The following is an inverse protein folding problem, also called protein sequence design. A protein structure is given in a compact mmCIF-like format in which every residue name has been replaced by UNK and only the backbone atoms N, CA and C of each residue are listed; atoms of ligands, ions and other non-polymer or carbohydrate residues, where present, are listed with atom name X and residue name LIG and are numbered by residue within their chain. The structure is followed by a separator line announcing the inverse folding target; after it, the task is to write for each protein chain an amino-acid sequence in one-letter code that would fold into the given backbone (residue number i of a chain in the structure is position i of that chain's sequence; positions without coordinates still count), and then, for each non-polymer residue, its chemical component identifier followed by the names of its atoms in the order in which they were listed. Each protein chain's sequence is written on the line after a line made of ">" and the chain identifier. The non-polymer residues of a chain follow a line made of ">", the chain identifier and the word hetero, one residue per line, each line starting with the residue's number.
data_IF_961469488585
#
_entry.id   IF_961469488585
#
_cell.length_a   1.000
_cell.length_b   1.000
_cell.length_c   1.000
_cell.angle_alpha   90.00
_cell.angle_beta   90.00
_cell.angle_gamma   90.00
#
_symmetry.space_group_name_H-M   'P 1'
#
loop_
_entity.id
_entity.type
_entity.pdbx_description
1 polymer ?
#
# COMPACT_ATOMS: atom_id res chain seq x y z
N UNK A 1 -15.09 -8.65 3.84
CA UNK A 1 -14.84 -9.05 2.29
C UNK A 1 -13.60 -7.84 2.11
N UNK A 2 -12.58 -8.34 1.13
CA UNK A 2 -11.08 -7.55 0.78
C UNK A 2 -11.11 -6.76 -0.24
N UNK A 3 -10.74 -5.73 -0.25
CA UNK A 3 -10.17 -4.72 -1.38
C UNK A 3 -9.04 -4.27 -1.43
N UNK A 4 -8.64 -3.81 -2.86
CA UNK A 4 -7.64 -3.39 -2.90
C UNK A 4 -8.16 -1.89 -4.12
N UNK A 5 -7.71 -0.90 -3.43
CA UNK A 5 -7.99 0.60 -4.38
C UNK A 5 -6.63 1.17 -4.75
N UNK A 6 -6.53 0.96 -6.29
CA UNK A 6 -5.07 1.05 -6.74
C UNK A 6 -5.75 2.79 -7.73
N UNK A 7 -4.75 3.77 -7.50
CA UNK A 7 -5.11 5.12 -7.88
C UNK A 7 -3.31 5.80 -8.32
N UNK A 8 -3.55 6.70 -9.09
CA UNK A 8 -2.52 8.19 -8.82
C UNK A 8 -2.92 8.37 -7.51
N UNK A 9 -2.12 9.27 -6.67
CA UNK A 9 -1.91 10.46 -5.71
C UNK A 9 -3.11 11.75 -5.98
N UNK A 10 -4.03 11.65 -5.30
CA UNK A 10 -5.15 12.15 -5.54
C UNK A 10 -6.38 11.99 -5.98
N UNK A 11 -6.35 10.32 -6.40
CA UNK A 11 -7.56 10.18 -7.21
C UNK A 11 -8.66 9.09 -6.32
N UNK A 12 -9.16 9.81 -4.46
CA UNK A 12 -9.84 9.77 -4.01
C UNK A 12 -9.52 8.43 -3.41
N UNK A 13 -8.43 7.87 -3.30
CA UNK A 13 -8.32 6.59 -2.71
C UNK A 13 -8.87 6.47 -1.27
N UNK A 14 -8.63 7.57 -0.04
CA UNK A 14 -8.81 7.56 0.88
C UNK A 14 -10.00 7.02 0.92
N UNK A 15 -10.68 8.74 0.48
CA UNK A 15 -11.85 8.94 0.35
C UNK A 15 -13.23 7.90 0.18
N UNK A 16 -12.49 6.92 -0.64
CA UNK A 16 -13.51 5.84 -1.54
C UNK A 16 -13.44 4.39 -0.23
N UNK A 17 -12.21 4.76 0.25
CA UNK A 17 -12.31 3.48 1.25
C UNK A 17 -12.87 3.44 2.73
N UNK A 18 -13.46 4.85 3.01
CA UNK A 18 -14.03 5.39 3.79
C UNK A 18 -15.38 5.45 3.45
N UNK A 19 -15.89 4.67 2.55
CA UNK A 19 -17.29 4.58 2.22
C UNK A 19 -18.07 3.16 2.11
N UNK A 20 -17.16 2.60 3.05
CA UNK A 20 -17.70 0.79 2.90
C UNK A 20 -18.71 0.98 4.53
N UNK A 21 -18.48 0.07 4.78
CA UNK A 21 -19.35 -0.23 6.23
C UNK A 21 -18.59 0.37 7.37
N UNK A 22 -19.63 1.51 8.25
CA UNK A 22 -19.48 1.87 9.14
C UNK A 22 -19.38 1.24 10.57
N UNK A 23 -18.59 1.50 11.63
CA UNK A 23 -17.53 2.45 11.63
C UNK A 23 -16.56 1.97 11.34
N UNK A 24 -15.16 2.74 10.79
CA UNK A 24 -13.67 2.50 10.03
C UNK A 24 -13.07 2.60 11.20
N UNK A 25 -11.84 2.07 11.59
CA UNK A 25 -10.36 2.26 11.60
C UNK A 25 -9.56 2.11 10.00
N UNK A 26 -8.59 3.31 10.40
CA UNK A 26 -7.65 3.66 9.50
C UNK A 26 -6.35 3.84 9.84
N UNK A 27 -5.73 2.94 9.31
CA UNK A 27 -3.91 2.98 9.33
C UNK A 27 -3.67 4.03 8.45
N UNK A 28 -3.57 5.07 9.12
CA UNK A 28 -2.57 6.11 8.41
C UNK A 28 -1.30 6.26 8.12
N UNK A 29 -0.49 5.74 7.10
CA UNK A 29 0.77 5.17 6.82
C UNK A 29 1.47 6.75 6.00
N UNK A 30 0.47 7.20 5.52
CA UNK A 30 0.63 8.24 5.01
C UNK A 30 0.77 9.71 5.45
N UNK A 31 0.09 9.68 7.08
CA UNK A 31 0.21 10.79 7.69
C UNK A 31 -0.60 12.04 7.28
N UNK A 32 -1.59 11.83 6.36
CA UNK A 32 -2.38 13.02 5.67
C UNK A 32 -3.88 12.70 6.07
N UNK A 33 -4.12 11.71 6.40
CA UNK A 33 -6.16 11.46 6.83
C UNK A 33 -6.62 11.95 7.50
N UNK A 34 -6.16 12.63 8.77
CA UNK A 34 -6.56 13.40 9.70
C UNK A 34 -6.52 14.83 9.20
N UNK A 35 -6.14 15.65 8.19
CA UNK A 35 -6.36 16.85 7.48
C UNK A 35 -6.99 16.45 6.47
N UNK A 36 -7.55 15.77 6.57
CA UNK A 36 -8.44 15.57 5.37
C UNK A 36 -10.01 16.03 5.48
N UNK A 37 -10.49 17.36 4.79
CA UNK A 37 -11.90 18.15 5.03
C UNK A 37 -12.67 17.45 4.61
N UNK A 38 -12.91 16.38 3.65
CA UNK A 38 -14.12 15.38 3.58
C UNK A 38 -14.35 14.53 4.16
N UNK A 39 -13.47 14.01 5.09
CA UNK A 39 -13.14 13.03 6.47
C UNK A 39 -13.79 13.56 7.54
N UNK A 40 -13.56 14.84 7.64
CA UNK A 40 -13.91 15.61 9.10
C UNK A 40 -15.29 15.23 9.59
N UNK A 41 -16.29 14.94 8.94
CA UNK A 41 -17.90 14.86 9.12
C UNK A 41 -17.77 13.48 9.79
N UNK A 42 -17.15 11.82 9.27
CA UNK A 42 -17.31 10.97 10.17
C UNK A 42 -16.04 10.88 11.02
N UNK A 43 -15.12 11.86 11.07
CA UNK A 43 -14.14 11.81 12.44
C UNK A 43 -15.31 12.20 13.49
N UNK A 44 -15.76 13.34 13.38
CA UNK A 44 -17.09 14.63 14.27
C UNK A 44 -17.72 13.31 14.93
N UNK A 45 -18.76 12.37 13.66
CA UNK A 45 -19.48 11.50 14.34
C UNK A 45 -19.01 10.26 14.99
N UNK A 46 -17.75 10.50 15.01
CA UNK A 46 -17.27 8.85 15.67
C UNK A 46 -17.07 7.58 14.88
N UNK A 47 -17.86 7.55 13.33
CA UNK A 47 -17.98 6.75 12.53
C UNK A 47 -16.55 6.30 11.95
N UNK A 48 -15.65 7.40 12.30
CA UNK A 48 -13.58 6.65 11.80
C UNK A 48 -12.91 7.30 12.53
N UNK A 49 -12.42 6.27 13.03
CA UNK A 49 -11.08 6.36 13.81
C UNK A 49 -9.98 6.31 12.91
N UNK A 50 -8.87 7.43 13.36
CA UNK A 50 -7.82 7.00 12.35
C UNK A 50 -6.44 7.17 13.35
N UNK A 51 -6.08 5.90 12.67
CA UNK A 51 -4.02 5.41 13.47
C UNK A 51 -3.32 6.16 12.83
N UNK A 52 -2.98 7.08 13.18
CA UNK A 52 -1.88 7.94 12.19
C UNK A 52 -0.29 7.41 12.67
N UNK A 53 0.66 7.15 11.54
CA UNK A 53 1.91 6.20 11.96
C UNK A 53 2.59 7.29 12.20
N UNK A 54 3.13 7.03 13.85
CA UNK A 54 3.89 8.61 14.30
C UNK A 54 5.83 8.13 13.92
N UNK A 55 6.17 6.59 13.23
CA UNK A 55 7.48 6.04 13.15
C UNK A 55 7.54 6.83 11.83
N UNK A 56 8.87 7.73 11.77
CA UNK A 56 9.89 8.07 10.97
C UNK A 56 10.25 6.67 10.20
N UNK A 57 10.55 7.34 8.74
CA UNK A 57 11.02 5.92 7.52
C UNK A 57 12.39 5.72 8.25
N UNK A 58 12.86 6.76 8.95
CA UNK A 58 14.52 6.38 9.68
C UNK A 58 14.37 7.79 10.53
N UNK A 59 15.40 7.26 11.56
CA UNK A 59 15.68 8.20 12.99
C UNK A 59 17.18 8.93 12.77
N UNK A 60 17.65 8.77 11.55
CA UNK A 60 18.96 9.39 11.09
C UNK A 60 18.33 10.69 10.95
N UNK A 61 19.58 11.54 11.19
CA UNK A 61 18.87 12.98 10.37
C UNK A 61 19.13 13.17 9.53
N UNK A 62 18.32 14.34 8.82
CA UNK A 62 18.22 14.65 7.47
C UNK A 62 19.52 14.63 6.55
N UNK A 63 20.02 15.54 7.26
CA UNK A 63 21.81 15.98 7.02
C UNK A 63 22.48 14.76 6.60
N UNK A 64 22.49 14.12 7.91
CA UNK A 64 23.14 13.26 7.78
C UNK A 64 23.34 12.25 6.43
N UNK A 65 21.79 11.69 6.64
CA UNK A 65 21.37 11.58 5.06
C UNK A 65 21.60 11.81 3.79
N UNK A 66 21.62 13.10 4.01
CA UNK A 66 22.13 14.04 2.39
C UNK A 66 23.04 13.39 2.09
N UNK A 67 24.21 13.60 3.00
CA UNK A 67 25.57 13.33 2.91
C UNK A 67 26.27 12.24 2.74
N UNK A 68 25.45 10.98 3.48
CA UNK A 68 25.45 9.81 3.33
C UNK A 68 24.62 8.76 2.90
N UNK A 69 23.97 8.71 1.50
CA UNK A 69 22.33 7.96 1.06
C UNK A 69 22.78 6.88 1.07
N UNK A 70 24.18 6.01 0.97
CA UNK A 70 24.07 4.93 1.11
C UNK A 70 25.09 4.49 2.29
N UNK A 71 25.16 4.90 3.35
CA UNK A 71 25.20 4.16 4.90
C UNK A 71 24.47 3.34 5.11
N UNK A 72 25.04 2.24 5.80
CA UNK A 72 23.59 1.59 6.61
C UNK A 72 23.05 2.41 7.74
N UNK A 73 21.78 1.60 8.01
CA UNK A 73 20.37 2.73 9.03
C UNK A 73 21.33 2.02 9.95
N UNK A 74 21.80 2.93 11.30
CA UNK A 74 21.94 3.01 12.43
C UNK A 74 20.79 2.56 13.43
N UNK A 75 20.06 3.09 13.60
CA UNK A 75 18.49 3.16 14.24
C UNK A 75 17.66 1.95 13.43
N UNK A 76 17.01 1.16 14.36
CA UNK A 76 16.01 -0.01 14.02
C UNK A 76 15.00 1.12 13.57
N UNK A 77 14.73 0.82 12.25
CA UNK A 77 13.03 1.35 11.58
C UNK A 77 11.83 1.25 12.18
N UNK A 78 11.10 1.74 12.99
CA UNK A 78 9.91 1.16 13.92
C UNK A 78 8.57 1.47 12.91
N UNK A 79 8.51 1.54 11.81
CA UNK A 79 6.86 1.67 11.00
C UNK A 79 6.53 0.61 10.32
N UNK A 80 7.26 -0.27 9.97
CA UNK A 80 6.79 -1.24 9.94
C UNK A 80 6.34 -2.21 10.73
N UNK A 81 6.93 -2.47 11.84
CA UNK A 81 6.50 -3.31 12.96
C UNK A 81 5.28 -2.58 13.64
N UNK A 82 5.06 -1.53 13.66
CA UNK A 82 3.92 -0.46 14.37
C UNK A 82 2.52 -1.25 13.18
N UNK A 83 2.33 -1.09 12.39
CA UNK A 83 1.18 -1.68 11.42
C UNK A 83 1.69 -3.31 11.63
N UNK A 84 2.52 -3.76 11.66
CA UNK A 84 2.16 -5.25 11.74
C UNK A 84 1.32 -5.71 12.86
N UNK A 85 2.01 -4.86 14.00
CA UNK A 85 1.60 -4.61 15.91
C UNK A 85 0.24 -5.09 15.60
N UNK A 86 -0.35 -3.81 14.86
CA UNK A 86 -1.75 -3.24 14.58
C UNK A 86 -2.75 -4.32 14.33
N UNK A 87 -2.17 -4.54 13.15
CA UNK A 87 -2.56 -5.81 12.34
C UNK A 87 -3.23 -7.39 12.96
N UNK A 88 -1.82 -7.35 13.86
CA UNK A 88 -2.03 -8.96 14.66
C UNK A 88 -3.01 -8.90 15.50
N UNK A 89 -2.83 -7.62 16.28
CA UNK A 89 -3.97 -7.21 17.36
C UNK A 89 -5.54 -7.12 16.84
N UNK A 90 -5.69 -6.55 15.92
CA UNK A 90 -6.83 -6.89 14.53
C UNK A 90 -7.40 -8.22 14.56
N UNK A 91 -6.55 -8.96 13.96
CA UNK A 91 -6.83 -10.40 13.30
C UNK A 91 -7.09 -11.63 15.13
N UNK A 92 -6.09 -11.02 15.87
CA UNK A 92 -6.37 -11.88 17.30
C UNK A 92 -7.71 -11.45 18.01
N UNK A 93 -8.58 -10.51 17.64
CA UNK A 93 -9.57 -10.30 17.78
C UNK A 93 -9.69 -9.31 19.24
N UNK A 94 -8.52 -8.26 19.65
CA UNK A 94 -8.60 -7.65 20.35
C UNK A 94 -9.72 -6.45 20.43
N UNK A 95 -10.30 -6.21 22.22
CA UNK A 95 -11.51 -5.91 22.16
C UNK A 95 -11.93 -3.87 21.42
N UNK A 96 -10.70 -3.38 21.96
CA UNK A 96 -10.24 -2.05 20.67
C UNK A 96 -10.72 -2.52 19.71
N UNK A 97 -10.68 -3.41 18.83
CA UNK A 97 -11.08 -3.23 17.54
C UNK A 97 -12.18 -3.84 17.14
N UNK A 98 -13.40 -4.71 17.90
CA UNK A 98 -14.59 -4.99 17.58
C UNK A 98 -15.68 -4.36 17.34
N UNK A 99 -15.49 -3.13 17.91
CA UNK A 99 -16.57 -2.26 17.10
C UNK A 99 -16.45 -1.58 15.62
N UNK A 100 -15.06 -1.88 15.22
CA UNK A 100 -15.24 -1.66 13.82
C UNK A 100 -15.50 -2.47 13.03
N UNK A 101 -16.67 -1.70 11.61
CA UNK A 101 -16.92 -2.89 10.84
C UNK A 101 -16.24 -3.08 9.47
N UNK A 102 -14.73 -1.69 9.20
CA UNK A 102 -14.36 -1.81 8.01
C UNK A 102 -12.41 -1.75 8.78
N UNK A 103 -11.90 -2.15 8.12
CA UNK A 103 -10.44 -1.66 8.47
C UNK A 103 -9.32 -1.21 7.17
N UNK A 104 -9.13 -0.14 7.57
CA UNK A 104 -8.62 0.61 6.45
C UNK A 104 -6.59 0.66 6.13
N UNK A 105 -5.94 -0.04 5.45
CA UNK A 105 -4.35 0.48 5.35
C UNK A 105 -3.99 1.36 4.42
N UNK A 106 -3.92 2.56 4.70
CA UNK A 106 -3.78 4.02 3.61
C UNK A 106 -1.92 3.97 4.08
N UNK A 107 -0.87 4.36 3.03
CA UNK A 107 -0.69 3.65 1.86
C UNK A 107 0.01 2.50 1.62
N UNK A 108 -0.54 1.25 1.06
CA UNK A 108 0.51 0.06 1.00
C UNK A 108 1.52 0.61 0.43
N UNK A 109 1.83 1.46 -0.55
CA UNK A 109 2.81 1.80 -1.15
C UNK A 109 3.99 2.66 -0.12
N UNK A 110 3.35 3.33 1.18
CA UNK A 110 3.84 3.72 1.78
C UNK A 110 4.89 2.76 2.92
N UNK A 111 3.82 1.71 3.29
CA UNK A 111 4.16 0.51 4.43
C UNK A 111 5.53 -0.17 3.55
N UNK A 112 5.47 -0.27 2.18
CA UNK A 112 6.20 -1.53 1.47
C UNK A 112 8.03 -0.39 1.66
N UNK A 113 7.74 0.62 1.64
CA UNK A 113 9.00 2.04 1.81
C UNK A 113 9.41 1.58 3.47
N UNK A 114 8.71 1.67 4.37
CA UNK A 114 9.20 1.26 6.14
C UNK A 114 9.84 -0.31 5.90
N UNK A 115 8.78 -1.04 4.82
CA UNK A 115 9.87 -2.69 4.94
C UNK A 115 10.93 -2.70 4.71
N UNK A 116 11.51 -1.74 3.12
CA UNK A 116 12.77 -2.00 2.59
C UNK A 116 13.24 -1.10 3.58
N UNK A 117 13.34 -0.36 4.65
CA UNK A 117 14.15 0.34 5.59
C UNK A 117 14.62 -0.50 7.15
N UNK A 118 13.52 -1.31 7.23
CA UNK A 118 13.99 -2.20 8.06
C UNK A 118 14.84 -3.47 7.50
N UNK A 119 14.25 -3.79 6.73
CA UNK A 119 15.64 -4.73 6.16
C UNK A 119 17.13 -4.44 5.72
N UNK A 120 16.76 -3.22 5.22
CA UNK A 120 18.29 -2.76 5.41
C UNK A 120 19.40 -2.78 6.72
N UNK A 121 18.36 -1.96 7.24
CA UNK A 121 18.66 -2.19 9.31
C UNK A 121 19.56 -3.58 9.23
N UNK A 122 18.39 -4.40 9.08
CA UNK A 122 18.70 -5.89 9.94
C UNK A 122 19.71 -6.48 8.95
N UNK A 123 20.04 -5.95 7.67
CA UNK A 123 21.25 -6.64 6.98
C UNK A 123 22.77 -5.49 6.88
N UNK A 124 22.63 -4.44 7.63
CA UNK A 124 23.34 -3.46 7.63
C UNK A 124 23.64 -3.14 6.15
N UNK A 125 22.81 -2.86 5.44
CA UNK A 125 22.97 -2.74 4.13
C UNK A 125 23.32 -0.83 3.99
N UNK A 126 23.71 -0.75 3.09
CA UNK A 126 23.19 1.06 2.57
C UNK A 126 22.06 1.03 1.91
N UNK A 127 22.05 0.28 1.01
CA UNK A 127 20.86 0.13 -0.39
C UNK A 127 20.13 -1.16 -0.34
N UNK A 128 18.79 -0.99 -0.58
CA UNK A 128 18.17 -2.03 -0.86
C UNK A 128 18.42 -2.62 -2.05
N UNK A 129 18.35 -4.28 -2.18
CA UNK A 129 18.67 -4.94 -3.13
C UNK A 129 19.87 -4.88 -4.10
N UNK A 130 20.92 -3.94 -3.50
CA UNK A 130 22.77 -3.57 -3.77
C UNK A 130 23.27 -4.68 -3.01
N UNK A 131 24.32 -5.66 -3.58
CA UNK A 131 25.30 -6.68 -2.80
C UNK A 131 26.16 -5.03 -2.24
N UNK A 132 26.57 -5.57 -1.06
CA UNK A 132 27.78 -4.67 -0.76
C UNK A 132 28.86 -5.53 -1.05
N UNK A 133 29.84 -4.93 -2.32
CA UNK A 133 31.03 -5.78 -2.70
C UNK A 133 32.22 -5.18 -1.45
N UNK A 134 32.42 -5.78 -0.76
CA UNK A 134 33.43 -5.86 0.21
C UNK A 134 34.87 -6.36 -0.67
N UNK A 135 35.86 -4.89 -0.77
CA UNK A 135 36.98 -4.84 -1.28
C UNK A 135 37.83 -6.06 -1.13
N UNK A 136 37.61 -6.49 0.07
CA UNK A 136 38.54 -7.91 0.55
C UNK A 136 38.29 -9.10 0.35
N UNK A 137 37.26 -9.22 0.08
CA UNK A 137 36.82 -11.04 0.25
C UNK A 137 36.04 -11.19 -1.13
N UNK A 138 36.31 -11.26 -2.52
CA UNK A 138 36.01 -11.77 -4.08
C UNK A 138 36.00 -13.45 -3.42
N UNK A 139 35.55 -13.47 -2.64
CA UNK A 139 34.67 -14.69 -2.64
C UNK A 139 32.89 -14.63 -2.95
N UNK A 140 32.69 -15.36 -3.28
CA UNK A 140 30.93 -14.98 -4.05
C UNK A 140 30.26 -15.15 -2.95
N UNK A 141 29.81 -14.64 -2.19
CA UNK A 141 29.25 -14.36 -0.60
C UNK A 141 28.05 -14.09 -1.18
N UNK A 142 26.87 -14.72 -1.38
CA UNK A 142 25.66 -15.04 -1.88
C UNK A 142 24.79 -13.60 -2.46
N UNK A 143 25.46 -12.96 -3.72
CA UNK A 143 24.78 -11.52 -4.00
C UNK A 143 23.19 -11.66 -4.32
N UNK A 144 22.33 -10.92 -3.40
CA UNK A 144 21.36 -10.84 -3.85
C UNK A 144 20.19 -11.48 -3.61
N UNK A 145 20.26 -12.75 -3.11
CA UNK A 145 19.08 -13.39 -2.91
C UNK A 145 18.19 -12.99 -1.39
N UNK A 146 18.81 -12.98 -0.46
CA UNK A 146 17.75 -12.80 0.49
C UNK A 146 16.86 -11.42 1.50
N UNK A 147 17.30 -10.40 0.56
CA UNK A 147 16.60 -8.80 0.65
C UNK A 147 14.95 -9.00 -0.58
N UNK A 148 14.96 -9.28 -1.07
CA UNK A 148 14.08 -9.61 -1.99
C UNK A 148 13.02 -10.51 -2.01
N UNK A 149 13.86 -11.82 -1.55
CA UNK A 149 13.39 -12.94 -0.93
C UNK A 149 12.40 -12.78 0.71
N UNK A 150 12.95 -12.05 1.86
CA UNK A 150 12.98 -11.65 2.65
C UNK A 150 11.06 -10.59 2.11
N UNK A 151 11.48 -9.74 1.81
CA UNK A 151 10.84 -8.45 1.48
C UNK A 151 9.20 -9.04 0.61
N UNK A 152 9.41 -10.20 -0.20
CA UNK A 152 8.49 -10.87 -0.43
C UNK A 152 8.08 -11.94 0.37
N UNK A 153 8.18 -12.74 1.08
CA UNK A 153 7.48 -13.37 2.35
C UNK A 153 7.24 -12.44 3.01
N UNK A 154 7.76 -11.38 3.51
CA UNK A 154 6.61 -10.25 5.11
C UNK A 154 5.87 -9.73 4.21
N UNK A 155 5.21 -9.41 3.13
CA UNK A 155 4.33 -8.84 2.10
C UNK A 155 3.34 -10.25 2.26
N UNK A 156 3.47 -11.40 1.35
CA UNK A 156 3.00 -12.32 1.11
C UNK A 156 2.43 -12.74 2.58
N UNK A 157 3.20 -13.31 3.97
CA UNK A 157 2.44 -13.42 5.05
C UNK A 157 1.54 -12.35 5.75
N UNK A 158 2.14 -10.71 5.25
CA UNK A 158 0.74 -9.83 6.06
C UNK A 158 -0.43 -10.39 5.23
N UNK A 159 -0.39 -10.09 3.92
CA UNK A 159 -1.60 -10.09 3.09
C UNK A 159 -2.22 -11.54 3.59
N UNK A 160 -1.41 -12.65 3.85
CA UNK A 160 -2.06 -13.82 4.30
C UNK A 160 -3.47 -13.77 5.62
N UNK A 161 -2.64 -13.59 6.42
CA UNK A 161 -3.16 -13.22 7.55
C UNK A 161 -3.98 -11.97 7.51
N UNK A 162 -3.94 -10.99 7.24
CA UNK A 162 -5.19 -9.80 7.16
C UNK A 162 -6.46 -10.29 5.58
N UNK A 163 -6.02 -11.12 4.85
CA UNK A 163 -7.08 -11.48 4.28
C UNK A 163 -8.11 -12.30 4.62
N UNK A 164 -7.34 -13.65 5.50
CA UNK A 164 -7.86 -14.45 5.81
C UNK A 164 -8.76 -14.49 7.05
N UNK A 165 -7.83 -13.87 8.37
CA UNK A 165 -8.07 -13.54 9.73
C UNK A 165 -8.61 -12.17 10.22
N UNK A 166 -9.44 -11.47 9.14
CA UNK A 166 -10.46 -10.43 9.36
C UNK A 166 -11.46 -10.99 9.49
N UNK A 167 -11.99 -10.26 11.11
CA UNK A 167 -13.09 -11.18 11.56
C UNK A 167 -14.02 -11.26 10.73
N UNK A 168 -14.66 -11.75 11.44
CA UNK A 168 -15.57 -12.51 10.38
C UNK A 168 -16.99 -11.54 9.90
N UNK A 169 -17.73 -10.89 8.84
CA UNK A 169 -18.43 -10.45 8.68
C UNK A 169 -17.79 -8.87 8.54
N UNK A 170 -16.20 -8.49 8.53
CA UNK A 170 -15.65 -7.14 8.27
C UNK A 170 -14.96 -7.22 6.82
N UNK A 171 -14.79 -6.04 6.95
CA UNK A 171 -14.38 -5.54 5.57
C UNK A 171 -12.91 -4.88 5.60
N UNK A 172 -11.67 -5.45 5.23
CA UNK A 172 -10.42 -5.18 5.10
C UNK A 172 -10.31 -4.40 3.35
N UNK A 173 -10.08 -3.03 3.70
CA UNK A 173 -9.55 -2.32 2.43
C UNK A 173 -7.88 -1.81 2.38
N UNK A 174 -7.37 -2.00 1.29
CA UNK A 174 -6.02 -1.48 1.01
C UNK A 174 -5.97 -0.54 -0.14
N UNK A 175 -5.17 0.29 0.30
CA UNK A 175 -4.68 1.27 -0.90
C UNK A 175 -3.81 1.02 -1.41
N UNK A 176 -3.13 1.41 -2.04
CA UNK A 176 -2.20 1.39 -2.90
C UNK A 176 -1.81 2.76 -4.31
N UNK A 177 -0.50 3.55 -4.91
CA UNK A 177 -0.40 4.03 -5.41
C UNK A 177 -0.24 3.22 -6.75
N UNK A 178 -0.47 3.91 -8.22
CA UNK A 178 -0.34 2.80 -9.00
C UNK A 178 1.12 3.30 -9.26
N UNK A 179 1.87 2.08 -10.48
CA UNK A 179 2.75 1.98 -11.23
C UNK A 179 2.80 1.95 -12.77
N UNK A 180 2.92 2.87 -13.72
CA UNK A 180 2.95 2.73 -15.02
C UNK A 180 3.64 1.42 -15.23
N UNK A 181 4.02 0.64 -16.21
CA UNK A 181 5.13 -0.94 -16.88
C UNK A 181 4.79 -0.13 -18.00
N UNK A 182 6.04 0.76 -18.61
CA UNK A 182 5.91 0.77 -19.62
C UNK A 182 7.22 -0.18 -20.63
N UNK A 183 7.21 -0.53 -21.86
CA UNK A 183 8.25 -1.07 -22.63
C UNK A 183 8.67 -0.30 -23.38
N UNK A 184 10.08 -0.13 -23.62
CA UNK A 184 10.68 0.75 -24.66
C UNK A 184 10.77 -0.27 -26.25
N UNK A 185 9.85 -0.21 -26.87
CA UNK A 185 10.05 -1.06 -28.26
C UNK A 185 11.64 -0.55 -29.15
N UNK A 186 12.26 -1.19 -28.99
CA UNK A 186 13.93 -1.54 -29.50
C UNK A 186 14.22 -0.99 -30.56
N UNK A 187 13.65 -1.15 -32.04
CA UNK A 187 13.12 -0.47 -33.22
C UNK A 187 12.68 0.96 -33.26
N UNK A 188 11.72 1.26 -32.62
CA UNK A 188 10.43 2.43 -32.72
C UNK A 188 10.87 3.14 -31.70
N UNK A 189 11.79 3.14 -30.72
CA UNK A 189 11.74 3.58 -29.74
C UNK A 189 10.20 4.34 -28.79
N UNK A 190 9.28 3.61 -29.00
CA UNK A 190 8.19 4.18 -28.75
C UNK A 190 7.83 3.65 -27.43
N UNK A 191 7.04 4.05 -26.56
CA UNK A 191 6.94 3.31 -25.50
C UNK A 191 5.38 2.66 -25.42
N UNK A 192 5.37 1.66 -25.46
CA UNK A 192 4.39 0.73 -24.76
C UNK A 192 3.92 0.30 -23.74
N UNK A 193 2.71 0.75 -23.12
CA UNK A 193 2.04 0.32 -21.56
C UNK A 193 1.60 -0.45 -21.67
N UNK A 194 2.57 -1.57 -20.83
CA UNK A 194 2.18 -2.82 -20.81
C UNK A 194 0.77 -3.23 -19.67
N UNK A 195 1.13 -2.52 -18.81
CA UNK A 195 -0.09 -2.26 -17.48
C UNK A 195 0.20 -1.33 -16.80
N UNK A 196 -0.99 -1.18 -15.63
CA UNK A 196 -0.56 -0.17 -14.22
C UNK A 196 -1.12 -0.91 -13.34
N UNK A 197 -0.10 -1.09 -12.68
CA UNK A 197 0.15 -1.79 -11.25
C UNK A 197 0.01 -1.26 -9.79
N UNK A 198 -0.34 -1.71 -9.01
CA UNK A 198 -0.03 -1.63 -7.50
C UNK A 198 1.50 -0.87 -7.26
N UNK A 199 1.83 0.53 -7.01
CA UNK A 199 3.25 0.93 -6.66
C UNK A 199 3.91 -0.35 -5.53
N UNK A 200 4.23 -1.60 -6.10
CA UNK A 200 4.83 -2.43 -5.45
C UNK A 200 5.93 -3.05 -5.77
N UNK A 201 7.36 -3.45 -5.20
CA UNK A 201 8.39 -3.62 -5.93
C UNK A 201 8.32 -5.71 -6.33
N UNK A 202 8.84 -6.22 -6.80
CA UNK A 202 9.27 -7.36 -7.05
C UNK A 202 8.42 -8.15 -7.55
N UNK A 203 8.20 -9.26 -7.62
CA UNK A 203 6.96 -10.43 -7.73
C UNK A 203 5.57 -9.85 -6.93
N UNK A 204 5.91 -9.56 -5.76
CA UNK A 204 4.59 -9.14 -4.90
C UNK A 204 3.67 -8.35 -5.77
N UNK A 205 3.58 -6.81 -6.71
CA UNK A 205 3.00 -6.86 -7.75
C UNK A 205 2.17 -7.69 -8.47
N UNK A 206 2.37 -8.41 -8.97
CA UNK A 206 1.48 -9.39 -9.89
C UNK A 206 1.02 -10.28 -8.69
N UNK A 207 0.97 -10.97 -7.53
CA UNK A 207 0.59 -11.54 -6.51
C UNK A 207 -0.81 -10.89 -5.74
N UNK A 208 0.03 -9.71 -5.82
CA UNK A 208 -1.20 -9.14 -4.79
C UNK A 208 -2.66 -8.66 -4.82
N UNK A 209 -3.02 -8.48 -6.65
CA UNK A 209 -4.34 -8.34 -6.64
C UNK A 209 -5.29 -10.00 -6.46
N UNK A 210 -4.33 -10.57 -6.87
CA UNK A 210 -5.08 -12.21 -6.48
C UNK A 210 -5.63 -13.00 -5.23
N UNK A 211 -4.88 -11.50 -3.89
CA UNK A 211 -4.88 -12.04 -2.48
C UNK A 211 -6.36 -11.10 -1.99
N UNK A 212 -6.96 -10.58 -2.61
CA UNK A 212 -8.26 -9.59 -2.45
C UNK A 212 -9.40 -9.87 -3.57
N UNK A 213 -10.59 -9.85 -2.85
CA UNK A 213 -11.62 -10.48 -3.19
C UNK A 213 -12.14 -9.65 -4.56
N UNK A 214 -11.75 -8.02 -4.16
CA UNK A 214 -12.43 -7.16 -4.72
C UNK A 214 -11.20 -6.06 -5.41
N UNK A 215 -10.86 -6.16 -6.72
CA UNK A 215 -9.79 -5.08 -7.03
C UNK A 215 -10.64 -3.99 -8.09
N UNK A 216 -10.14 -2.71 -7.27
CA UNK A 216 -10.54 -1.38 -7.90
C UNK A 216 -9.40 -0.54 -8.72
N UNK A 217 -9.28 0.24 -10.23
CA UNK A 217 -8.81 1.07 -10.14
C UNK A 217 -9.48 2.43 -10.43
N UNK A 218 -8.96 3.44 -9.45
CA UNK A 218 -9.16 4.85 -9.15
C UNK A 218 -8.92 5.56 -10.37
N UNK A 219 -10.04 6.23 -10.86
CA UNK A 219 -9.84 7.11 -11.81
C UNK A 219 -10.31 8.88 -11.27
N UNK A 220 -9.58 9.93 -11.77
CA UNK A 220 -9.72 11.27 -11.71
C UNK A 220 -10.30 11.52 -12.85
N UNK A 221 -11.45 11.72 -13.30
CA UNK A 221 -11.90 12.90 -14.22
C UNK A 221 -12.41 14.55 -14.15
N UNK A 222 -11.44 15.51 -14.88
CA UNK A 222 -11.39 16.72 -14.34
C UNK A 222 -12.35 16.59 -15.56
N UNK A 223 -13.24 17.65 -15.84
CA UNK A 223 -13.95 18.23 -16.63
C UNK A 223 -14.11 19.47 -16.65
N UNK A 224 -13.51 20.22 -17.77
CA UNK A 224 -13.35 22.20 -17.62
C UNK A 224 -14.95 22.37 -16.80
N UNK A 225 -15.31 22.84 -15.99
CA UNK A 225 -16.31 23.63 -15.24
C UNK A 225 -17.22 23.01 -14.40
N UNK A 226 -16.48 21.51 -14.67
CA UNK A 226 -17.44 20.72 -13.28
C UNK A 226 -16.45 20.02 -12.00
N UNK A 227 -17.34 19.63 -11.01
CA UNK A 227 -16.54 19.52 -9.87
C UNK A 227 -15.74 17.82 -10.69
N UNK A 228 -14.72 17.52 -9.97
CA UNK A 228 -13.83 16.18 -10.76
C UNK A 228 -14.90 15.33 -10.13
N UNK A 229 -15.13 13.90 -10.91
CA UNK A 229 -15.91 12.94 -11.27
C UNK A 229 -14.64 11.83 -10.69
N UNK A 230 -15.23 11.14 -9.79
CA UNK A 230 -14.78 10.06 -8.96
C UNK A 230 -14.91 8.67 -9.35
N UNK A 231 -14.57 7.62 -10.17
CA UNK A 231 -15.23 6.47 -11.05
C UNK A 231 -13.90 5.35 -10.46
N UNK A 232 -14.55 4.32 -10.12
CA UNK A 232 -14.07 2.80 -9.96
C UNK A 232 -13.90 2.59 -11.42
N UNK A 233 -12.86 1.47 -11.93
CA UNK A 233 -12.80 0.77 -13.30
C UNK A 233 -12.96 -0.26 -12.52
N UNK A 234 -13.77 -1.36 -13.50
CA UNK A 234 -13.78 -2.69 -12.49
C UNK A 234 -13.37 -3.79 -13.63
N UNK A 235 -12.96 -2.81 -14.99
CA UNK A 235 -12.46 -4.38 -15.87
C UNK A 235 -10.84 -4.09 -15.95
N UNK A 236 -10.40 -5.21 -16.04
CA UNK A 236 -9.04 -5.40 -15.54
C UNK A 236 -7.84 -5.29 -16.90
N UNK A 237 -8.10 -4.90 -18.20
CA UNK A 237 -7.42 -5.07 -19.78
C UNK A 237 -6.16 -4.65 -19.18
N UNK A 238 -5.72 -3.01 -19.29
CA UNK A 238 -4.20 -2.60 -19.05
C UNK A 238 -4.58 -2.05 -17.77
N UNK A 239 -5.21 -2.43 -16.66
CA UNK A 239 -5.46 -1.70 -15.41
C UNK A 239 -5.91 -2.96 -14.78
N UNK A 240 -4.36 -3.04 -13.23
CA UNK A 240 -4.97 -4.19 -12.22
C UNK A 240 -6.18 -3.82 -11.31
N UNK A 241 -7.27 -4.19 -12.00
CA UNK A 241 -8.94 -4.50 -11.51
C UNK A 241 -9.48 -5.98 -11.90
N UNK A 242 -10.03 -6.38 -10.79
CA UNK A 242 -11.27 -7.32 -10.97
C UNK A 242 -12.15 -7.23 -10.49
N UNK A 243 -13.00 -7.68 -10.80
CA UNK A 243 -14.56 -8.01 -9.22
C UNK A 243 -15.50 -8.98 -9.39
N UNK A 244 -15.62 -9.40 -8.68
CA UNK A 244 -16.48 -10.57 -8.73
C UNK A 244 -18.01 -10.46 -9.01
N UNK A 245 -18.22 -9.10 -9.29
CA UNK A 245 -19.57 -8.60 -9.69
C UNK A 245 -19.99 -8.46 -11.41
N UNK A 246 -21.12 -8.57 -11.52
CA UNK A 246 -21.63 -8.18 -12.95
C UNK A 246 -22.17 -6.28 -12.91
N UNK A 247 -21.41 -5.58 -12.96
CA UNK A 247 -21.55 -4.39 -12.92
C UNK A 247 -20.56 -3.41 -14.38
N UNK A 248 -21.26 -2.86 -14.83
CA UNK A 248 -19.97 -1.78 -15.69
C UNK A 248 -18.64 -1.66 -15.11
N UNK A 249 -18.23 -1.50 -16.45
CA UNK A 249 -16.96 -0.88 -16.45
C UNK A 249 -16.04 0.49 -15.83
N UNK A 250 -17.08 0.99 -15.25
CA UNK A 250 -17.03 2.32 -14.41
C UNK A 250 -18.47 2.93 -13.89
N UNK A 251 -18.07 2.43 -12.50
CA UNK A 251 -18.83 2.78 -11.64
C UNK A 251 -18.39 4.08 -10.72
N UNK A 252 -19.60 4.91 -9.95
CA UNK A 252 -18.73 6.09 -8.94
C UNK A 252 -17.82 5.26 -7.90
N UNK A 253 -17.30 6.26 -7.35
CA UNK A 253 -16.08 5.96 -6.18
C UNK A 253 -16.91 5.91 -5.47
N UNK A 254 -17.35 4.90 -4.66
CA UNK A 254 -18.28 4.24 -3.28
C UNK A 254 -18.55 3.07 -3.54
N UNK A 255 -17.76 2.34 -2.48
CA UNK A 255 -18.08 0.79 -1.58
C UNK A 255 -19.38 0.80 -1.02
N UNK A 256 -20.42 1.57 -1.12
CA UNK A 256 -21.91 1.19 -0.53
C UNK A 256 -22.19 1.01 -1.83
N UNK A 257 -22.28 0.99 -3.27
CA UNK A 257 -22.85 0.42 -4.18
C UNK A 257 -22.67 -0.30 -4.96
N UNK A 258 -21.38 -1.14 -4.06
CA UNK A 258 -20.68 -2.33 -4.63
C UNK A 258 -20.79 -3.61 -3.20
#
# INVERSE_FOLDING_TARGET
>A
MNYLLIGKPGSGKTTAACTGKKPFFLVDVDGKAHEMENLQGLIKAGDLVIYTMKSRLIDDSLSYRALHPNKPIKIQPGGYVEVIDLFSRITDNDPEFKPFNTYILDSLTRLCEHLKRLLIYHRGQGVFGKVNLSKDTAKEVDANWPTWGSYLSNLEELFDVVTKYIPEGKDFICTAHEKQIVEKDPITEVEILKGIWPLVDGQMREKLAGMFNEVYFMLRRDVKGKPPDFQFRTAGNKYCARTSRIISEFIPATLKSI
#
